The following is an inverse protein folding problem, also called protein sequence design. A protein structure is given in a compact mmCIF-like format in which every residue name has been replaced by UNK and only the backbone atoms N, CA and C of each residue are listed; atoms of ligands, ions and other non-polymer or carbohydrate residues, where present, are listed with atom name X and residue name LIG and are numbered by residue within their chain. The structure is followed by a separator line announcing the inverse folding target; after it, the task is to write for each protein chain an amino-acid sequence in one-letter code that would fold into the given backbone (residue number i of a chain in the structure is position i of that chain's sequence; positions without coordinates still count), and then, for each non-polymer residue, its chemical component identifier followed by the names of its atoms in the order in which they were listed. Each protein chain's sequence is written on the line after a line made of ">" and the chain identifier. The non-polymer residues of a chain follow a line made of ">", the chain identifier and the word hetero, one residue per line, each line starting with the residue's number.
data_IF_704721338683
#
_entry.id   IF_704721338683
#
_cell.length_a   1.000
_cell.length_b   1.000
_cell.length_c   1.000
_cell.angle_alpha   90.00
_cell.angle_beta   90.00
_cell.angle_gamma   90.00
#
_symmetry.space_group_name_H-M   'P 1'
#
loop_
_entity.id
_entity.type
_entity.pdbx_description
1 polymer ?
#
# COMPACT_ATOMS: atom_id res chain seq x y z
N UNK A 1 -13.26 -7.64 -1.60
CA UNK A 1 -12.14 -7.93 -0.32
C UNK A 1 -10.79 -9.30 -0.66
N UNK A 2 -9.56 -8.75 -0.06
CA UNK A 2 -8.84 -9.59 -0.07
C UNK A 2 -8.20 -9.87 1.14
N UNK A 3 -7.47 -10.77 1.81
CA UNK A 3 -6.38 -10.49 2.74
C UNK A 3 -5.20 -10.99 2.31
N UNK A 4 -4.47 -10.08 2.99
CA UNK A 4 -2.66 -10.62 3.17
C UNK A 4 -2.27 -11.21 3.87
N UNK A 5 -1.27 -11.88 3.20
CA UNK A 5 -0.75 -13.05 3.89
C UNK A 5 0.63 -12.75 4.42
N UNK A 6 1.18 -12.67 5.58
CA UNK A 6 2.20 -12.61 7.13
C UNK A 6 3.48 -13.33 5.79
N UNK A 7 4.55 -12.31 5.60
CA UNK A 7 5.58 -13.26 5.43
C UNK A 7 6.02 -14.20 6.54
N UNK A 8 6.47 -15.66 6.82
CA UNK A 8 6.64 -16.88 7.14
C UNK A 8 8.30 -16.67 7.78
N UNK A 9 8.85 -15.59 7.58
CA UNK A 9 10.15 -15.50 8.13
C UNK A 9 9.98 -13.81 9.00
N UNK A 10 8.95 -13.67 8.55
CA UNK A 10 8.78 -12.09 9.27
C UNK A 10 7.56 -12.19 10.48
N UNK A 11 7.18 -13.08 11.22
CA UNK A 11 6.06 -13.33 11.77
C UNK A 11 5.69 -12.08 12.71
N UNK A 12 4.08 -11.79 12.97
CA UNK A 12 4.19 -10.47 13.68
C UNK A 12 3.30 -11.44 15.07
N UNK A 13 3.53 -10.82 16.27
CA UNK A 13 2.83 -10.97 17.26
C UNK A 13 2.13 -10.00 17.89
N UNK A 14 1.67 -8.85 17.40
CA UNK A 14 0.48 -7.71 17.43
C UNK A 14 -0.75 -8.16 16.56
N UNK A 15 -0.33 -7.98 14.96
CA UNK A 15 -1.30 -8.69 13.94
C UNK A 15 -1.85 -10.01 13.63
N UNK A 16 -3.20 -10.40 13.86
CA UNK A 16 -3.73 -11.51 13.79
C UNK A 16 -3.95 -11.23 12.39
N UNK A 17 -4.60 -10.48 11.64
CA UNK A 17 -5.14 -10.27 9.96
C UNK A 17 -4.85 -9.21 9.32
N UNK A 18 -4.69 -9.03 8.17
CA UNK A 18 -4.89 -7.86 7.65
C UNK A 18 -5.68 -7.91 6.27
N UNK A 19 -6.83 -7.10 6.43
CA UNK A 19 -7.82 -7.37 5.18
C UNK A 19 -7.62 -5.92 4.22
N UNK A 20 -8.38 -6.12 2.90
CA UNK A 20 -8.07 -4.95 1.80
C UNK A 20 -9.23 -4.93 1.19
N UNK A 21 -9.63 -3.94 0.92
CA UNK A 21 -10.56 -3.37 -0.18
C UNK A 21 -9.93 -2.54 -0.77
N UNK A 22 -10.31 -3.03 -1.91
CA UNK A 22 -9.70 -2.07 -3.18
C UNK A 22 -10.98 -1.89 -4.05
N UNK A 23 -11.41 -0.43 -4.63
CA UNK A 23 -12.61 -0.11 -5.50
C UNK A 23 -12.01 0.99 -5.97
N UNK A 24 -11.93 0.69 -7.56
CA UNK A 24 -11.48 1.82 -8.62
C UNK A 24 -13.05 2.67 -8.64
N UNK A 25 -13.04 4.12 -8.83
CA UNK A 25 -14.07 4.63 -8.93
C UNK A 25 -14.10 5.31 -10.27
N UNK A 26 -15.68 5.87 -10.44
CA UNK A 26 -16.06 6.26 -11.30
C UNK A 26 -14.65 7.28 -12.62
N UNK A 27 -13.89 7.81 -11.47
CA UNK A 27 -13.19 9.18 -12.34
C UNK A 27 -11.61 8.57 -12.35
N UNK A 28 -11.60 7.34 -12.19
CA UNK A 28 -10.22 6.05 -12.32
C UNK A 28 -9.72 6.45 -11.18
N UNK A 29 -9.91 6.56 -10.17
CA UNK A 29 -9.22 7.15 -8.97
C UNK A 29 -9.28 5.33 -8.01
N UNK A 30 -8.32 4.90 -7.20
CA UNK A 30 -8.63 4.15 -6.50
C UNK A 30 -8.88 4.38 -5.01
N UNK A 31 -9.75 3.92 -4.40
CA UNK A 31 -10.11 3.86 -2.91
C UNK A 31 -9.70 2.62 -2.65
N UNK A 32 -9.15 2.48 -1.91
CA UNK A 32 -8.30 1.70 -0.30
C UNK A 32 -8.93 1.60 0.81
N UNK A 33 -9.01 0.82 1.57
CA UNK A 33 -9.71 0.16 3.13
C UNK A 33 -8.47 -0.60 3.22
N UNK A 34 -7.27 -0.53 4.23
CA UNK A 34 -6.57 -1.45 5.06
C UNK A 34 -7.25 -1.74 6.20
N UNK A 35 -7.54 -2.86 6.78
CA UNK A 35 -8.34 -3.36 8.02
C UNK A 35 -7.04 -4.14 8.58
N UNK A 36 -6.70 -3.70 9.50
CA UNK A 36 -5.40 -4.44 10.54
C UNK A 36 -6.07 -4.70 12.07
N UNK A 37 -5.93 -6.43 11.81
CA UNK A 37 -6.87 -6.87 13.16
C UNK A 37 -5.85 -7.07 14.17
N UNK A 38 -5.47 -7.34 15.05
CA UNK A 38 -4.96 -7.53 16.37
C UNK A 38 -4.67 -6.50 17.77
N UNK A 39 -3.59 -6.57 18.29
CA UNK A 39 -3.41 -6.03 19.74
C UNK A 39 -2.73 -4.65 19.28
N UNK A 40 -3.48 -3.21 18.87
CA UNK A 40 -3.00 -2.01 18.05
C UNK A 40 -1.90 -1.78 18.84
N UNK A 41 -2.27 -1.61 20.18
CA UNK A 41 -1.11 -1.35 21.68
C UNK A 41 0.17 -1.20 21.30
N UNK A 42 0.31 -2.82 20.57
CA UNK A 42 1.73 -3.47 20.57
C UNK A 42 2.18 -2.97 18.98
N UNK A 43 1.45 -2.03 17.76
CA UNK A 43 1.64 -1.80 17.08
C UNK A 43 2.77 -0.21 17.41
N UNK A 44 3.53 0.05 16.59
CA UNK A 44 4.35 1.46 16.95
C UNK A 44 3.38 2.16 15.13
N UNK A 45 2.08 3.10 16.16
CA UNK A 45 1.37 3.51 14.90
C UNK A 45 1.71 4.86 15.56
N UNK A 46 2.27 5.84 13.97
CA UNK A 46 2.80 7.40 14.38
C UNK A 46 0.97 7.99 14.35
N UNK A 47 1.14 8.80 15.23
CA UNK A 47 0.34 9.67 15.41
C UNK A 47 0.05 10.53 14.11
N UNK A 48 -1.32 10.87 14.16
CA UNK A 48 -1.98 11.59 12.78
C UNK A 48 -1.41 13.16 12.69
N UNK A 49 -0.81 13.45 11.93
CA UNK A 49 -0.55 14.64 11.76
C UNK A 49 -1.20 15.84 9.94
N UNK A 50 -0.50 16.61 9.62
CA UNK A 50 -1.08 16.89 8.32
C UNK A 50 -0.73 16.25 7.11
N UNK A 51 -1.25 16.16 6.45
CA UNK A 51 -0.93 15.26 5.02
C UNK A 51 0.59 16.16 4.26
N UNK A 52 1.65 15.44 3.71
CA UNK A 52 2.67 15.68 3.72
C UNK A 52 3.69 14.76 3.02
N UNK A 53 4.36 14.73 2.01
CA UNK A 53 5.45 13.88 1.71
C UNK A 53 6.61 13.32 2.80
N UNK A 54 6.48 12.16 2.77
CA UNK A 54 7.29 11.61 3.99
C UNK A 54 8.36 10.75 3.43
N UNK A 55 9.40 10.25 4.26
CA UNK A 55 10.31 9.75 3.52
C UNK A 55 10.83 8.55 4.16
N UNK A 56 11.39 7.21 3.46
CA UNK A 56 11.32 6.06 3.86
C UNK A 56 10.31 5.71 4.79
N UNK A 57 8.78 6.18 4.83
CA UNK A 57 7.73 5.35 5.16
C UNK A 57 7.76 4.21 5.22
N UNK A 58 8.15 3.23 4.38
CA UNK A 58 8.21 1.37 4.21
C UNK A 58 8.63 0.80 5.18
N UNK A 59 9.75 1.83 5.96
CA UNK A 59 10.83 1.28 7.13
C UNK A 59 9.83 1.24 8.23
N UNK A 60 8.51 1.56 8.72
CA UNK A 60 7.90 1.57 9.65
C UNK A 60 6.64 1.27 9.31
N UNK A 61 5.44 1.38 10.21
CA UNK A 61 4.17 0.87 9.81
C UNK A 61 3.52 1.76 9.16
N UNK A 62 3.14 1.07 7.83
CA UNK A 62 3.03 1.83 6.78
C UNK A 62 2.14 0.63 5.52
N UNK A 63 0.94 1.35 4.66
CA UNK A 63 0.37 0.67 4.20
C UNK A 63 0.81 1.01 1.91
N UNK A 64 0.82 -0.07 1.53
CA UNK A 64 1.41 0.26 0.16
C UNK A 64 0.95 -0.44 -0.75
N UNK A 65 1.04 0.61 -1.71
CA UNK A 65 -0.02 0.18 -3.33
C UNK A 65 0.85 0.10 -4.51
N UNK A 66 1.53 -0.95 -4.79
CA UNK A 66 2.01 -1.18 -6.43
C UNK A 66 1.17 -0.80 -7.19
N UNK A 67 0.96 -0.48 -8.41
CA UNK A 67 0.15 -0.19 -9.71
C UNK A 67 0.99 -0.13 -11.20
N UNK A 68 0.52 -0.69 -12.11
CA UNK A 68 0.72 -0.85 -13.52
C UNK A 68 -0.23 -1.60 -14.53
N UNK A 69 -0.16 -0.92 -15.52
CA UNK A 69 -0.56 -1.35 -16.82
C UNK A 69 -0.45 -2.77 -16.79
N UNK A 70 -1.92 -3.54 -17.02
CA UNK A 70 -1.71 -5.50 -16.83
C UNK A 70 -0.35 -5.66 -18.10
N UNK A 71 0.69 -6.00 -17.48
CA UNK A 71 2.02 -6.86 -18.85
C UNK A 71 2.50 -5.64 -18.96
N UNK A 72 2.55 -4.45 -18.25
CA UNK A 72 3.68 -3.26 -18.24
C UNK A 72 5.04 -3.93 -17.19
N UNK A 73 6.43 -3.14 -17.93
CA UNK A 73 7.23 -3.07 -16.75
C UNK A 73 7.52 -2.14 -15.92
N UNK A 74 6.82 -1.20 -16.18
CA UNK A 74 6.52 -0.06 -15.74
C UNK A 74 5.82 0.35 -14.48
N UNK A 75 6.01 0.51 -13.49
CA UNK A 75 4.99 0.39 -12.71
C UNK A 75 5.05 2.15 -11.10
N UNK A 76 4.26 2.04 -10.87
CA UNK A 76 4.58 3.43 -9.45
C UNK A 76 4.04 2.08 -8.24
N UNK A 77 4.60 3.19 -6.82
CA UNK A 77 4.31 2.80 -5.71
C UNK A 77 3.76 4.12 -5.21
N UNK A 78 2.45 3.56 -4.35
CA UNK A 78 2.47 4.73 -2.52
C UNK A 78 2.43 4.29 -1.73
N UNK A 79 3.01 5.12 -0.84
CA UNK A 79 3.28 4.40 0.55
C UNK A 79 2.18 5.71 1.42
N UNK A 80 1.69 4.96 2.30
CA UNK A 80 0.53 5.92 2.88
C UNK A 80 0.53 5.14 4.37
N UNK A 81 1.25 6.36 4.95
CA UNK A 81 1.47 6.20 6.92
C UNK A 81 0.14 6.81 7.64
N UNK A 82 0.05 5.85 8.98
CA UNK A 82 -0.79 6.26 9.51
C UNK A 82 -0.75 7.90 10.09
N UNK A 83 0.47 8.43 10.06
CA UNK A 83 0.63 9.52 10.32
C UNK A 83 -0.27 10.66 9.60
N UNK A 84 -0.77 10.49 7.97
CA UNK A 84 -1.32 10.96 7.29
C UNK A 84 0.25 11.54 6.11
N UNK A 85 1.54 10.94 6.48
CA UNK A 85 2.64 11.35 5.50
C UNK A 85 2.20 10.51 4.41
N UNK A 86 2.77 10.27 2.82
CA UNK A 86 2.71 9.11 2.07
C UNK A 86 4.22 9.92 1.39
N UNK A 87 4.20 9.02 0.36
CA UNK A 87 4.80 9.20 -0.98
C UNK A 87 4.95 8.25 -1.64
N UNK A 88 5.60 8.63 -2.86
CA UNK A 88 4.99 8.00 -4.10
C UNK A 88 6.53 7.40 -4.89
N UNK A 89 6.27 6.48 -6.05
CA UNK A 89 7.94 6.43 -6.81
C UNK A 89 7.14 6.21 -8.15
N UNK A 90 7.87 5.89 -9.26
CA UNK A 90 7.84 5.41 -10.59
C UNK A 90 9.30 4.89 -10.92
N UNK A 91 9.06 3.54 -11.10
CA UNK A 91 10.26 2.55 -11.41
C UNK A 91 10.01 2.37 -13.11
N UNK A 92 10.68 2.40 -13.56
CA UNK A 92 10.39 1.95 -15.21
C UNK A 92 10.47 0.55 -15.79
N UNK A 93 11.39 -0.12 -14.39
CA UNK A 93 11.17 -2.36 -14.19
C UNK A 93 12.07 -2.21 -12.95
N UNK A 94 11.88 -3.24 -13.19
CA UNK A 94 12.16 -3.67 -11.10
C UNK A 94 13.04 -3.13 -10.69
N UNK A 95 12.85 -2.18 -9.76
CA UNK A 95 13.43 -1.67 -8.57
C UNK A 95 14.47 -0.43 -9.78
N UNK A 96 14.18 -0.37 -10.72
CA UNK A 96 14.74 0.96 -11.52
C UNK A 96 14.14 2.31 -11.35
N UNK A 97 14.25 3.16 -10.72
CA UNK A 97 13.38 4.05 -10.40
C UNK A 97 13.79 4.87 -8.80
N UNK A 98 12.92 5.59 -8.26
CA UNK A 98 12.75 6.42 -7.07
C UNK A 98 11.73 7.61 -7.08
N UNK A 99 11.73 8.50 -5.76
CA UNK A 99 10.63 8.92 -5.44
C UNK A 99 10.15 10.11 -6.44
N UNK A 100 8.62 10.42 -6.53
CA UNK A 100 7.83 11.55 -6.69
C UNK A 100 8.15 12.90 -6.13
N UNK A 101 8.29 13.71 -6.46
CA UNK A 101 8.54 14.87 -5.47
C UNK A 101 7.43 15.92 -6.14
N UNK A 102 6.22 15.31 -5.66
CA UNK A 102 4.84 16.11 -6.75
C UNK A 102 3.70 16.25 -5.40
N UNK A 103 4.08 17.47 -4.92
CA UNK A 103 2.94 17.57 -3.88
C UNK A 103 1.36 17.70 -4.72
N UNK A 104 1.40 17.51 -5.50
CA UNK A 104 -0.23 17.54 -6.40
C UNK A 104 -0.71 16.00 -6.02
N UNK A 105 -0.10 15.40 -6.46
CA UNK A 105 -0.51 13.34 -6.36
C UNK A 105 -0.86 13.45 -4.66
N UNK A 106 -1.09 14.61 -3.64
CA UNK A 106 -1.37 14.51 -2.60
C UNK A 106 -2.43 13.08 -2.62
N UNK A 107 -2.75 12.14 -1.85
CA UNK A 107 -3.67 11.21 -1.66
C UNK A 107 -4.34 11.87 -0.33
N UNK A 108 -5.66 11.54 -0.57
CA UNK A 108 -6.90 11.33 0.75
C UNK A 108 -6.49 10.53 1.51
N UNK A 109 -5.68 10.97 2.95
CA UNK A 109 -5.41 9.73 4.09
C UNK A 109 -6.54 9.98 5.37
N UNK A 110 -7.51 8.81 5.83
CA UNK A 110 -7.63 8.92 7.20
C UNK A 110 -7.46 7.66 7.79
N UNK A 111 -7.70 7.82 9.19
CA UNK A 111 -7.31 6.35 9.97
C UNK A 111 -8.05 6.43 11.23
N UNK A 112 -8.62 5.07 11.45
CA UNK A 112 -9.34 5.02 12.41
C UNK A 112 -8.75 4.08 13.48
N UNK A 113 -8.70 4.29 14.63
CA UNK A 113 -8.01 3.14 15.33
C UNK A 113 -8.68 3.01 16.75
N UNK A 114 -8.64 1.62 17.00
CA UNK A 114 -9.28 1.36 18.54
C UNK A 114 -8.10 0.07 18.98
N UNK A 115 -8.65 -0.93 20.02
CA UNK A 115 -8.37 -1.44 20.97
C UNK A 115 -7.58 -3.14 19.97
N UNK A 116 -8.52 -2.80 19.51
CA UNK A 116 -8.26 -4.19 18.44
C UNK A 116 -8.05 -4.15 16.71
N UNK A 117 -8.33 -3.49 16.58
CA UNK A 117 -8.15 -2.52 14.65
C UNK A 117 -7.67 -1.07 14.60
N UNK A 118 -7.27 -0.99 13.69
CA UNK A 118 -6.50 -0.17 12.86
C UNK A 118 -6.46 0.00 11.48
N UNK A 119 -7.37 0.69 11.55
CA UNK A 119 -8.01 0.90 9.93
C UNK A 119 -7.67 2.32 8.94
N UNK A 120 -7.15 2.03 7.98
CA UNK A 120 -6.46 3.15 6.79
C UNK A 120 -7.23 3.27 5.92
N UNK A 121 -7.93 4.62 5.02
CA UNK A 121 -8.41 4.64 4.53
C UNK A 121 -7.57 5.51 3.33
N UNK A 122 -7.52 4.75 2.38
CA UNK A 122 -6.36 6.53 1.17
C UNK A 122 -7.29 6.18 -0.47
N UNK A 123 -7.34 7.12 -0.79
CA UNK A 123 -7.69 7.70 -1.79
C UNK A 123 -6.86 8.21 -3.15
N UNK A 124 -6.06 7.22 -3.83
CA UNK A 124 -5.07 7.58 -4.72
C UNK A 124 -5.77 8.18 -6.33
N UNK A 125 -4.70 9.07 -6.88
CA UNK A 125 -5.13 9.65 -8.11
C UNK A 125 -4.76 8.59 -9.13
N UNK A 126 -5.05 7.65 -9.46
CA UNK A 126 -4.38 6.89 -10.70
C UNK A 126 -3.86 8.06 -11.89
N UNK A 127 -5.03 8.29 -12.55
CA UNK A 127 -4.95 9.39 -14.04
C UNK A 127 -4.07 10.49 -13.56
N UNK A 128 -3.82 11.13 -12.51
CA UNK A 128 -2.64 12.01 -12.83
C UNK A 128 -1.27 11.54 -12.77
N UNK A 129 -0.92 10.07 -11.58
CA UNK A 129 -0.14 9.59 -11.78
C UNK A 129 0.41 9.14 -13.48
N UNK A 130 -0.18 8.55 -14.09
CA UNK A 130 -0.79 7.71 -15.82
C UNK A 130 -1.96 8.14 -16.18
N UNK A 131 -2.26 8.96 -17.88
CA UNK A 131 -3.43 8.73 -18.49
C UNK A 131 -3.82 7.28 -18.56
N UNK A 132 -2.74 6.50 -18.56
CA UNK A 132 -3.57 4.79 -19.02
C UNK A 132 -3.82 4.23 -17.75
N UNK A 133 -3.62 5.02 -16.78
CA UNK A 133 -4.23 4.43 -15.19
C UNK A 133 -5.86 4.60 -14.88
N UNK A 134 -5.98 5.56 -15.70
CA UNK A 134 -7.48 6.01 -15.71
C UNK A 134 -8.92 4.83 -16.03
N UNK A 135 -8.25 4.13 -17.55
CA UNK A 135 -9.05 3.05 -18.07
C UNK A 135 -8.40 1.67 -18.19
N UNK A 136 -7.56 1.94 -18.42
CA UNK A 136 -6.68 0.57 -18.65
C UNK A 136 -6.51 -0.61 -17.70
N UNK A 137 -6.94 -2.30 -17.64
CA UNK A 137 -6.46 -2.97 -16.84
C UNK A 137 -5.42 -3.30 -16.11
N UNK A 138 -5.48 -3.28 -14.94
CA UNK A 138 -4.13 -2.36 -13.70
C UNK A 138 -3.56 -3.71 -13.05
N UNK A 139 -2.44 -4.14 -13.12
CA UNK A 139 -2.19 -5.54 -11.95
C UNK A 139 -1.85 -4.17 -10.84
N UNK A 140 -2.31 -4.72 -9.87
CA UNK A 140 -2.12 -4.51 -8.52
C UNK A 140 -1.63 -5.39 -7.36
N UNK A 141 0.14 -4.84 -6.45
CA UNK A 141 0.05 -5.27 -5.51
C UNK A 141 -0.68 -4.46 -4.36
N UNK A 142 -0.97 -4.86 -3.19
CA UNK A 142 -1.23 -4.63 -1.98
C UNK A 142 -0.25 -4.99 -0.79
N UNK A 143 0.64 -4.32 0.08
CA UNK A 143 1.20 -4.41 0.89
C UNK A 143 1.18 -3.89 2.35
N UNK A 144 1.95 -4.31 3.75
CA UNK A 144 1.64 -3.35 4.73
C UNK A 144 3.12 -3.81 5.19
N UNK A 145 3.79 -2.73 5.64
CA UNK A 145 4.50 -3.15 6.69
C UNK A 145 3.84 -2.95 8.42
N UNK A 146 4.33 -3.39 9.08
CA UNK A 146 4.07 -3.45 10.07
C UNK A 146 5.24 -3.60 11.30
N UNK A 147 5.60 -2.06 12.36
CA UNK A 147 7.10 -2.38 13.27
C UNK A 147 5.97 -2.18 14.46
N UNK A 148 6.32 -2.89 15.03
CA UNK A 148 5.85 -3.30 16.58
C UNK A 148 6.59 -2.38 17.74
N UNK A 149 6.28 -2.28 18.76
CA UNK A 149 7.19 -1.30 19.80
C UNK A 149 8.16 -2.13 20.46
N UNK A 150 8.11 -3.39 20.24
CA UNK A 150 9.36 -4.47 20.10
C UNK A 150 10.69 -4.24 19.59
N UNK A 151 10.39 -3.67 18.25
CA UNK A 151 11.45 -3.37 17.13
C UNK A 151 11.09 -4.27 16.32
N UNK A 152 10.62 -5.67 16.39
CA UNK A 152 9.81 -6.60 15.67
C UNK A 152 9.16 -5.82 14.40
N UNK A 153 9.37 -5.97 12.56
CA UNK A 153 9.18 -6.08 11.57
C UNK A 153 8.23 -7.13 10.67
N UNK A 154 7.04 -7.11 10.68
CA UNK A 154 6.49 -7.46 9.58
C UNK A 154 6.05 -7.42 8.75
N UNK A 155 6.38 -8.58 7.54
CA UNK A 155 5.69 -8.27 5.92
C UNK A 155 4.63 -8.47 5.63
N UNK A 156 3.57 -8.17 5.17
CA UNK A 156 2.55 -8.45 4.63
C UNK A 156 2.08 -7.85 3.17
N UNK A 157 1.38 -9.14 2.25
CA UNK A 157 1.18 -8.97 0.98
C UNK A 157 0.30 -10.14 0.32
N UNK A 158 -0.32 -9.53 -0.73
CA UNK A 158 -1.06 -10.45 -1.33
C UNK A 158 -0.82 -11.55 -1.49
N UNK A 159 0.70 -11.43 -2.32
CA UNK A 159 2.04 -12.83 -2.22
C UNK A 159 3.05 -12.44 -2.22
N UNK A 160 3.47 -12.92 -1.69
CA UNK A 160 5.53 -13.34 -1.36
C UNK A 160 6.33 -13.93 -2.43
N UNK A 161 7.11 -13.60 -3.35
CA UNK A 161 8.02 -14.10 -3.40
C UNK A 161 8.51 -15.38 -2.93
N UNK A 162 9.61 -16.14 -3.44
CA UNK A 162 10.31 -17.09 -2.59
C UNK A 162 11.52 -15.98 -1.98
N UNK A 163 11.95 -16.41 -0.94
CA UNK A 163 13.12 -16.23 -0.33
C UNK A 163 12.58 -14.29 0.52
N UNK A 164 13.43 -13.34 0.67
CA UNK A 164 13.09 -12.40 1.61
C UNK A 164 11.91 -11.59 1.14
N UNK A 165 11.35 -10.52 2.05
CA UNK A 165 10.29 -9.89 1.79
C UNK A 165 10.40 -8.84 0.42
N UNK A 166 10.05 -9.29 -0.55
CA UNK A 166 9.93 -7.99 -1.44
C UNK A 166 8.43 -7.65 -2.09
N UNK A 167 7.84 -6.74 -1.93
CA UNK A 167 6.84 -6.13 -2.87
C UNK A 167 7.04 -5.75 -4.52
N UNK A 168 7.76 -5.51 -4.58
CA UNK A 168 8.18 -5.32 -6.16
C UNK A 168 8.26 -6.21 -6.86
N UNK A 169 8.65 -7.30 -6.08
CA UNK A 169 8.82 -8.90 -7.22
C UNK A 169 7.10 -8.67 -8.00
N UNK A 170 7.65 -9.52 -9.47
CA UNK A 170 6.40 -9.03 -10.31
C UNK A 170 4.96 -9.97 -9.83
N UNK A 171 4.86 -11.15 -9.04
CA UNK A 171 4.37 -12.01 -8.32
C UNK A 171 3.30 -11.40 -7.26
N UNK A 172 3.99 -10.08 -6.65
CA UNK A 172 3.24 -9.09 -5.90
C UNK A 172 1.91 -9.17 -6.22
N UNK A 173 2.31 -8.30 -7.77
CA UNK A 173 0.97 -7.73 -8.66
C UNK A 173 -0.33 -8.87 -9.04
N UNK A 174 -0.77 -9.50 -7.66
CA UNK A 174 -1.64 -10.41 -7.37
C UNK A 174 -3.11 -10.17 -7.59
N UNK A 175 -3.78 -9.01 -7.74
CA UNK A 175 -4.77 -8.47 -7.90
C UNK A 175 -5.13 -7.79 -9.15
N UNK A 176 -5.80 -8.60 -10.19
CA UNK A 176 -5.98 -7.31 -11.12
C UNK A 176 -7.44 -6.83 -10.97
N UNK A 177 -7.58 -5.10 -11.52
CA UNK A 177 -8.87 -4.48 -11.95
C UNK A 177 -9.24 -4.38 -13.34
N UNK A 178 -10.35 -4.59 -13.46
CA UNK A 178 -10.58 -4.55 -15.10
C UNK A 178 -10.29 -3.25 -15.60
N UNK A 179 -10.33 -2.62 -16.79
CA UNK A 179 -10.81 -1.95 -17.51
C UNK A 179 -12.54 -1.12 -16.79
N UNK A 180 -12.13 0.37 -16.71
CA UNK A 180 -13.49 1.14 -16.97
C UNK A 180 -14.68 0.63 -18.18
N UNK A 181 -15.56 0.59 -18.05
CA UNK A 181 -16.83 0.45 -19.13
C UNK A 181 -17.22 1.90 -18.62
N UNK A 182 -17.50 2.31 -19.90
CA UNK A 182 -18.36 3.54 -19.79
C UNK A 182 -19.70 3.25 -20.34
#
# INVERSE_FOLDING_TARGET
>A
MVELVCHPDTPSHAVSGIAVHATRTAEGKLALHYSISGQVAKMRVPLPGPARIGWKLWSHTCCELFVREKNAAAYHEFNFSPSGEWTNYAFGKYRDGGPLDDASMNPQIAVQSGPGRLDLYALADLPGLSPGYGNAPLAIGLATVIEEESGTISYWALRHAPGKPDFHHASAFALELDEVRH
#
